data_IF_162398928002
#
_entry.id   IF_162398928002
#
_cell.length_a   1.000
_cell.length_b   1.000
_cell.length_c   1.000
_cell.angle_alpha   90.00
_cell.angle_beta   90.00
_cell.angle_gamma   90.00
#
_symmetry.space_group_name_H-M   'P 1'
#
loop_
_entity.id
_entity.type
_entity.pdbx_description
1 polymer ?
#
# COMPACT_ATOMS: atom_id res chain seq x y z
N UNK A 1 17.37 -48.52 14.23
CA UNK A 1 15.89 -48.48 14.86
C UNK A 1 15.65 -47.29 15.73
N UNK A 2 14.90 -45.90 15.10
CA UNK A 2 13.94 -45.65 13.95
C UNK A 2 12.89 -45.12 15.22
N UNK A 3 13.33 -44.08 14.87
CA UNK A 3 12.25 -42.72 14.88
C UNK A 3 12.01 -41.58 14.22
N UNK A 4 11.60 -41.58 13.32
CA UNK A 4 11.23 -39.96 12.52
C UNK A 4 10.40 -38.90 13.66
N UNK A 5 10.64 -38.28 13.99
CA UNK A 5 9.97 -37.39 15.00
C UNK A 5 9.72 -36.30 14.06
N UNK A 6 8.31 -35.98 13.91
CA UNK A 6 7.58 -34.88 12.77
C UNK A 6 8.06 -33.59 12.81
N UNK A 7 7.79 -32.89 11.52
CA UNK A 7 8.30 -31.45 11.21
C UNK A 7 7.42 -30.42 11.33
N UNK A 8 6.40 -30.79 12.26
CA UNK A 8 4.98 -29.87 11.82
C UNK A 8 3.51 -29.24 13.24
N UNK A 9 4.56 -29.59 14.05
CA UNK A 9 3.17 -29.60 15.46
C UNK A 9 3.64 -28.13 16.58
N UNK A 10 4.64 -27.24 16.39
CA UNK A 10 4.96 -26.31 17.17
C UNK A 10 4.31 -25.34 17.12
N UNK A 11 3.28 -24.57 17.46
CA UNK A 11 2.40 -23.08 17.39
C UNK A 11 3.43 -22.56 18.34
N UNK A 12 3.80 -21.48 17.58
CA UNK A 12 4.74 -20.38 18.53
C UNK A 12 4.31 -19.73 19.89
N UNK A 13 4.46 -20.27 20.89
CA UNK A 13 4.00 -19.39 22.20
C UNK A 13 4.55 -17.70 21.92
N UNK A 14 2.98 -16.98 22.27
CA UNK A 14 2.38 -15.29 21.76
C UNK A 14 3.27 -14.61 22.59
N UNK A 15 4.49 -15.01 23.42
CA UNK A 15 5.56 -13.99 24.11
C UNK A 15 6.75 -14.19 23.67
N UNK A 16 7.40 -14.43 22.58
CA UNK A 16 8.46 -14.04 21.48
C UNK A 16 8.76 -13.11 21.36
N UNK A 17 9.73 -12.45 21.18
CA UNK A 17 10.30 -11.09 20.35
C UNK A 17 10.03 -11.16 18.81
N UNK A 18 9.79 -9.88 18.33
CA UNK A 18 10.08 -10.01 16.64
C UNK A 18 10.74 -10.33 15.99
N UNK A 19 12.17 -9.38 16.48
CA UNK A 19 13.39 -9.87 15.80
C UNK A 19 13.96 -11.37 15.52
N UNK A 20 13.22 -12.73 15.85
CA UNK A 20 13.48 -13.55 15.57
C UNK A 20 12.67 -14.27 13.98
N UNK A 21 12.09 -13.15 13.69
CA UNK A 21 11.24 -13.62 12.44
C UNK A 21 11.32 -13.60 10.91
N UNK A 22 12.66 -12.75 10.41
CA UNK A 22 12.80 -12.35 9.63
C UNK A 22 13.45 -13.29 8.53
N UNK A 23 13.43 -14.93 8.27
CA UNK A 23 13.98 -15.89 7.63
C UNK A 23 13.94 -15.35 6.25
N UNK A 24 15.12 -14.63 5.77
CA UNK A 24 15.08 -14.46 3.63
C UNK A 24 15.38 -15.39 3.04
N UNK A 25 13.98 -15.70 2.25
CA UNK A 25 14.01 -17.33 1.66
C UNK A 25 14.40 -16.22 0.45
N UNK A 26 15.77 -16.67 -0.70
CA UNK A 26 15.39 -15.76 -1.79
C UNK A 26 15.78 -17.04 -3.35
N UNK A 27 14.76 -18.03 -2.59
CA UNK A 27 14.60 -18.69 -3.69
C UNK A 27 13.52 -18.71 -4.57
N UNK A 28 12.28 -18.34 -3.90
CA UNK A 28 11.64 -17.89 -4.70
C UNK A 28 11.65 -16.42 -5.90
N UNK A 29 12.58 -15.30 -5.18
CA UNK A 29 13.15 -14.66 -5.75
C UNK A 29 13.82 -14.77 -6.73
N UNK A 30 14.93 -15.73 -7.23
CA UNK A 30 15.28 -16.45 -7.84
C UNK A 30 14.64 -16.86 -9.15
N UNK A 31 13.88 -17.52 -8.18
CA UNK A 31 12.85 -18.40 -9.39
C UNK A 31 12.03 -17.38 -10.65
N UNK A 32 11.64 -16.97 -9.46
CA UNK A 32 10.91 -14.90 -10.76
C UNK A 32 12.34 -14.52 -11.37
N UNK A 33 13.35 -14.39 -10.95
CA UNK A 33 14.05 -13.87 -12.09
C UNK A 33 14.82 -14.54 -13.42
N UNK A 34 14.58 -15.79 -13.24
CA UNK A 34 14.60 -16.93 -13.93
C UNK A 34 13.73 -17.22 -14.64
N UNK A 35 12.51 -16.56 -14.44
CA UNK A 35 11.47 -17.27 -15.62
C UNK A 35 11.22 -15.80 -16.13
N UNK A 36 11.48 -14.44 -15.58
CA UNK A 36 11.26 -13.27 -16.18
C UNK A 36 12.38 -12.45 -16.93
N UNK A 37 13.45 -12.25 -16.10
CA UNK A 37 14.44 -11.52 -15.99
C UNK A 37 15.69 -11.94 -17.25
N UNK A 38 15.96 -13.03 -16.63
CA UNK A 38 16.66 -13.38 -17.14
C UNK A 38 16.79 -13.89 -18.61
N UNK A 39 15.62 -13.90 -19.18
CA UNK A 39 15.43 -14.02 -20.35
C UNK A 39 15.11 -12.78 -21.62
N UNK A 40 15.54 -11.83 -20.95
CA UNK A 40 15.81 -10.19 -21.26
C UNK A 40 17.34 -9.77 -21.57
N UNK A 41 18.27 -10.77 -20.32
CA UNK A 41 19.51 -10.16 -20.18
C UNK A 41 20.28 -9.85 -21.17
N UNK A 42 20.65 -10.95 -22.28
CA UNK A 42 20.83 -10.54 -23.79
C UNK A 42 20.76 -9.41 -24.40
N UNK A 43 19.24 -9.15 -24.21
CA UNK A 43 18.78 -7.96 -24.87
C UNK A 43 19.40 -6.25 -23.88
N UNK A 44 19.57 -6.75 -22.87
CA UNK A 44 19.63 -5.40 -21.46
C UNK A 44 21.20 -4.96 -21.65
N UNK A 45 22.24 -6.22 -22.71
CA UNK A 45 23.87 -5.73 -22.46
C UNK A 45 24.01 -4.59 -22.80
N UNK A 46 24.71 -4.00 -21.81
CA UNK A 46 25.07 -2.77 -22.31
C UNK A 46 23.97 -1.42 -21.85
N UNK A 47 23.07 -1.58 -21.64
CA UNK A 47 21.87 -0.73 -20.22
C UNK A 47 22.00 -1.06 -19.16
N UNK A 48 22.63 0.38 -18.21
CA UNK A 48 22.38 0.49 -17.07
C UNK A 48 21.18 1.16 -16.49
N UNK A 49 20.48 1.68 -16.92
CA UNK A 49 19.28 2.18 -16.22
C UNK A 49 17.79 1.30 -17.22
N UNK A 50 17.32 0.46 -16.36
CA UNK A 50 15.63 0.15 -16.85
C UNK A 50 14.46 0.85 -16.43
N UNK A 51 13.79 1.03 -17.13
CA UNK A 51 12.29 1.71 -16.76
C UNK A 51 11.61 -0.10 -17.18
N UNK A 52 10.82 -0.30 -16.33
CA UNK A 52 9.84 -1.51 -15.99
C UNK A 52 8.48 -0.86 -15.97
N UNK A 53 7.61 -1.75 -16.95
CA UNK A 53 5.91 -1.38 -17.17
C UNK A 53 5.77 -3.00 -16.61
N UNK A 54 5.64 -3.35 -15.58
CA UNK A 54 5.24 -4.38 -15.07
C UNK A 54 3.51 -4.79 -15.60
N UNK A 55 3.20 -5.78 -15.67
CA UNK A 55 1.97 -6.62 -16.51
C UNK A 55 1.31 -7.40 -15.12
N UNK A 56 0.09 -7.40 -14.87
CA UNK A 56 -0.87 -8.19 -13.66
C UNK A 56 -0.05 -8.09 -12.27
N UNK A 57 0.32 -9.08 -11.68
CA UNK A 57 0.87 -9.61 -10.56
C UNK A 57 1.99 -8.97 -10.21
N UNK A 58 2.91 -9.26 -11.36
CA UNK A 58 4.14 -8.19 -11.58
C UNK A 58 4.43 -7.02 -10.81
N UNK A 59 3.22 -6.29 -10.89
CA UNK A 59 3.75 -4.88 -10.26
C UNK A 59 3.19 -4.97 -9.02
N UNK A 60 3.21 -5.73 -8.29
CA UNK A 60 3.68 -6.24 -6.76
C UNK A 60 4.92 -6.78 -6.36
N UNK A 61 5.26 -6.20 -7.83
CA UNK A 61 7.04 -7.36 -6.98
C UNK A 61 8.22 -6.16 -7.93
N UNK A 62 8.80 -5.75 -7.02
CA UNK A 62 9.80 -4.91 -6.61
C UNK A 62 11.33 -5.67 -7.26
N UNK A 63 11.39 -5.18 -8.75
CA UNK A 63 12.78 -6.22 -9.68
C UNK A 63 13.61 -5.92 -8.69
N UNK A 64 13.89 -4.48 -8.48
CA UNK A 64 15.18 -4.25 -7.92
C UNK A 64 15.88 -5.22 -6.68
N UNK A 65 15.12 -5.62 -6.31
CA UNK A 65 15.71 -6.64 -5.22
C UNK A 65 15.90 -8.11 -5.56
N UNK A 66 15.46 -8.40 -6.56
CA UNK A 66 15.37 -9.68 -7.24
C UNK A 66 17.36 -10.14 -6.88
N UNK A 67 17.25 -11.31 -6.01
CA UNK A 67 18.25 -11.77 -5.85
C UNK A 67 19.36 -12.51 -7.45
N UNK A 68 20.79 -12.25 -6.85
CA UNK A 68 21.77 -12.79 -8.22
C UNK A 68 22.09 -13.93 -7.31
N UNK A 69 22.66 -15.13 -8.35
CA UNK A 69 22.77 -16.43 -8.15
C UNK A 69 23.70 -16.56 -7.08
N UNK A 70 24.74 -15.58 -6.41
CA UNK A 70 25.71 -15.38 -5.63
C UNK A 70 25.14 -15.17 -3.99
N UNK A 71 23.93 -15.03 -4.20
CA UNK A 71 23.30 -14.30 -3.02
C UNK A 71 23.19 -13.40 -2.52
N UNK A 72 24.29 -12.68 -2.61
CA UNK A 72 25.07 -11.58 -2.23
C UNK A 72 24.53 -10.31 -2.72
N UNK A 73 24.45 -10.61 -3.89
CA UNK A 73 24.11 -9.47 -4.88
C UNK A 73 22.60 -9.47 -5.20
N UNK A 74 22.21 -8.01 -5.89
CA UNK A 74 20.73 -8.30 -6.19
C UNK A 74 20.63 -7.37 -7.63
N UNK A 75 19.41 -7.48 -8.38
CA UNK A 75 19.58 -6.65 -9.60
C UNK A 75 19.96 -5.23 -9.45
N UNK A 76 19.69 -4.42 -8.09
CA UNK A 76 19.36 -3.20 -7.89
C UNK A 76 21.37 -2.86 -7.92
N UNK A 77 22.45 -3.74 -8.05
CA UNK A 77 23.65 -3.82 -7.87
C UNK A 77 23.93 -3.52 -9.19
N UNK A 78 23.42 -3.91 -10.38
CA UNK A 78 23.47 -3.55 -11.42
C UNK A 78 22.87 -2.55 -12.70
N UNK A 79 22.06 -2.31 -11.95
CA UNK A 79 20.59 -1.60 -12.78
C UNK A 79 20.33 -0.56 -12.00
N UNK A 80 19.81 0.76 -12.84
CA UNK A 80 19.30 1.75 -12.09
C UNK A 80 18.06 1.60 -12.51
N UNK A 81 16.81 0.51 -11.33
CA UNK A 81 15.79 0.36 -11.95
C UNK A 81 14.63 1.88 -11.80
N UNK A 82 13.47 1.99 -12.63
CA UNK A 82 12.61 2.83 -11.89
C UNK A 82 11.31 1.91 -12.82
N UNK A 83 9.87 2.65 -12.47
CA UNK A 83 8.93 1.62 -12.92
C UNK A 83 8.27 2.94 -13.66
N UNK A 84 7.25 2.44 -14.88
CA UNK A 84 5.83 2.95 -15.19
C UNK A 84 4.79 2.08 -14.58
N UNK A 85 3.55 2.24 -14.85
CA UNK A 85 2.35 2.09 -14.58
C UNK A 85 2.12 1.17 -16.19
N UNK A 86 2.85 1.97 -17.25
CA UNK A 86 2.04 1.77 -18.39
C UNK A 86 3.25 2.72 -19.46
N UNK A 87 3.13 1.56 -20.60
CA UNK A 87 4.28 2.54 -21.09
C UNK A 87 4.14 3.78 -22.11
N UNK A 88 2.79 3.90 -22.20
CA UNK A 88 2.75 5.45 -22.35
C UNK A 88 2.95 6.55 -21.69
N UNK A 89 2.85 6.63 -20.33
CA UNK A 89 3.86 7.24 -19.60
C UNK A 89 5.48 7.65 -20.04
N UNK A 90 6.24 7.08 -20.85
CA UNK A 90 7.23 7.68 -21.59
C UNK A 90 7.26 9.11 -21.83
N UNK A 91 5.97 9.14 -22.57
CA UNK A 91 5.75 9.80 -23.23
C UNK A 91 5.42 11.49 -23.23
N UNK A 92 5.39 11.63 -21.52
CA UNK A 92 5.04 12.51 -21.13
C UNK A 92 6.30 13.45 -20.80
N UNK A 93 7.79 12.41 -20.53
CA UNK A 93 8.44 13.51 -21.04
C UNK A 93 8.93 14.62 -21.69
N UNK A 94 7.99 14.10 -22.80
CA UNK A 94 7.99 14.96 -24.49
C UNK A 94 7.31 16.46 -24.31
N UNK A 95 6.65 16.54 -23.12
CA UNK A 95 5.61 17.51 -22.86
C UNK A 95 6.01 18.68 -22.00
N UNK A 96 6.44 19.69 -23.29
CA UNK A 96 6.64 20.60 -22.24
C UNK A 96 5.84 21.52 -21.98
N UNK A 97 5.64 21.37 -20.28
CA UNK A 97 4.71 22.55 -19.47
C UNK A 97 5.20 23.92 -19.42
N UNK A 98 4.72 24.75 -19.36
CA UNK A 98 4.99 26.33 -18.83
C UNK A 98 4.64 26.50 -17.83
N UNK A 99 4.44 25.72 -16.81
CA UNK A 99 3.97 26.43 -15.79
C UNK A 99 5.57 26.50 -15.03
N UNK A 100 5.06 26.44 -13.06
CA UNK A 100 6.47 27.12 -12.13
C UNK A 100 5.83 26.03 -11.32
N UNK A 101 6.75 25.12 -10.70
CA UNK A 101 6.20 24.20 -9.58
C UNK A 101 6.22 25.40 -8.41
N UNK A 102 5.63 25.51 -7.39
CA UNK A 102 5.32 25.77 -6.20
C UNK A 102 6.53 25.40 -5.12
N UNK A 103 6.22 25.87 -4.45
CA UNK A 103 7.11 25.90 -3.10
C UNK A 103 6.62 24.45 -2.81
N UNK A 104 7.48 23.59 -2.10
CA UNK A 104 7.51 21.94 -1.06
C UNK A 104 6.17 22.08 -0.26
N UNK A 105 5.46 20.94 -0.59
CA UNK A 105 3.95 20.43 0.17
C UNK A 105 4.43 19.56 1.08
N UNK A 106 4.26 19.72 2.48
CA UNK A 106 4.69 18.92 3.38
C UNK A 106 3.24 18.66 3.71
N UNK A 107 2.51 17.09 4.48
CA UNK A 107 1.68 17.14 5.33
C UNK A 107 1.92 15.98 6.07
N UNK A 108 1.64 15.82 7.04
CA UNK A 108 2.09 14.78 7.92
C UNK A 108 1.25 14.28 9.18
N UNK A 109 1.25 13.06 10.02
CA UNK A 109 0.94 13.34 11.31
C UNK A 109 -0.62 14.12 11.33
N UNK A 110 -1.52 13.48 10.58
CA UNK A 110 -2.72 14.17 11.18
C UNK A 110 -3.73 13.61 12.21
N UNK A 111 -4.48 14.69 12.60
CA UNK A 111 -5.11 13.88 14.39
C UNK A 111 -6.56 13.55 13.40
N UNK A 112 -6.55 11.94 13.24
CA UNK A 112 -7.52 11.42 13.14
C UNK A 112 -8.84 11.65 14.13
N UNK A 113 -8.81 11.96 14.86
CA UNK A 113 -9.64 11.91 15.87
C UNK A 113 -10.38 13.42 15.99
N UNK A 114 -9.88 14.34 15.30
CA UNK A 114 -10.72 15.93 15.49
C UNK A 114 -12.33 15.78 15.38
N UNK A 115 -12.61 16.66 15.89
CA UNK A 115 -12.21 17.93 16.71
C UNK A 115 -11.30 17.29 18.29
N UNK A 116 -11.68 16.15 18.73
CA UNK A 116 -10.97 15.71 20.39
C UNK A 116 -9.71 15.71 19.67
N UNK A 117 -8.37 16.02 20.77
CA UNK A 117 -7.50 15.59 21.01
C UNK A 117 -7.32 14.32 20.87
N UNK A 118 -6.65 13.47 20.04
CA UNK A 118 -5.89 12.51 20.65
C UNK A 118 -5.07 12.12 21.50
N UNK A 119 -5.49 11.12 22.95
CA UNK A 119 -4.60 11.26 23.82
C UNK A 119 -3.56 9.70 23.71
N UNK A 120 -3.75 9.05 22.75
CA UNK A 120 -2.98 8.00 21.84
C UNK A 120 -1.89 8.45 20.81
N UNK A 121 -0.59 9.00 21.41
CA UNK A 121 0.70 8.50 20.84
C UNK A 121 0.93 6.82 20.94
N UNK A 122 0.21 6.21 19.64
CA UNK A 122 0.85 5.04 18.95
C UNK A 122 2.36 4.75 19.86
N UNK A 123 2.56 4.13 21.03
CA UNK A 123 4.33 3.35 21.31
C UNK A 123 4.23 2.83 19.64
N UNK A 124 5.62 2.60 19.25
CA UNK A 124 6.07 2.01 17.96
C UNK A 124 5.81 0.47 18.00
N UNK A 125 4.45 0.24 17.99
CA UNK A 125 4.32 -1.51 17.85
C UNK A 125 4.58 -1.90 16.78
N UNK A 126 5.22 -3.18 16.73
CA UNK A 126 5.74 -3.98 16.18
C UNK A 126 4.05 -4.07 15.13
N UNK A 127 3.90 -4.35 14.02
CA UNK A 127 3.00 -4.24 13.06
C UNK A 127 3.02 -5.86 12.99
N UNK A 128 2.39 -6.68 13.21
CA UNK A 128 1.83 -7.83 13.13
C UNK A 128 1.97 -8.08 11.86
N UNK A 129 2.61 -9.43 11.72
CA UNK A 129 2.35 -10.13 10.84
C UNK A 129 1.28 -10.88 10.89
N UNK A 130 0.92 -10.80 9.83
CA UNK A 130 -0.74 -11.47 9.59
C UNK A 130 -0.30 -13.29 9.00
N UNK A 131 0.72 -13.85 9.65
CA UNK A 131 0.96 -14.89 9.16
C UNK A 131 -0.04 -15.82 10.63
N UNK A 132 -0.69 -17.12 10.04
CA UNK A 132 -1.91 -18.12 10.41
C UNK A 132 -2.76 -17.43 11.10
N UNK A 133 -4.06 -17.01 10.49
CA UNK A 133 -5.19 -16.74 11.01
C UNK A 133 -5.84 -18.20 11.80
N UNK A 134 -5.82 -17.68 12.93
CA UNK A 134 -6.86 -18.14 14.03
C UNK A 134 -8.19 -17.56 14.10
N UNK A 135 -9.11 -18.51 13.65
CA UNK A 135 -10.50 -18.08 13.77
C UNK A 135 -11.44 -17.27 14.38
N UNK A 136 -10.85 -17.33 15.97
CA UNK A 136 -11.14 -16.38 17.28
C UNK A 136 -10.27 -15.04 17.38
N UNK A 137 -9.42 -14.76 16.44
CA UNK A 137 -9.00 -13.49 16.29
C UNK A 137 -9.72 -12.96 15.12
N UNK A 138 -10.35 -13.24 14.19
CA UNK A 138 -10.70 -12.78 13.14
C UNK A 138 -12.37 -11.89 13.75
N UNK A 139 -12.85 -12.05 14.66
CA UNK A 139 -13.79 -11.54 15.63
C UNK A 139 -13.68 -10.23 16.28
N UNK A 140 -12.32 -10.34 16.55
CA UNK A 140 -11.55 -8.59 17.40
C UNK A 140 -11.06 -7.67 16.20
N UNK A 141 -10.97 -8.00 15.39
CA UNK A 141 -10.51 -7.27 13.83
C UNK A 141 -11.24 -6.85 12.84
N UNK A 142 -12.95 -7.22 13.40
CA UNK A 142 -13.95 -6.45 12.50
C UNK A 142 -14.60 -5.15 12.84
N UNK A 143 -13.84 -4.84 13.94
CA UNK A 143 -14.22 -3.23 14.38
C UNK A 143 -13.00 -2.31 14.04
N UNK A 144 -13.74 -1.17 13.38
CA UNK A 144 -12.83 0.17 13.01
C UNK A 144 -11.86 -0.33 12.63
N UNK A 145 -11.60 0.04 11.21
CA UNK A 145 -10.23 0.98 10.37
C UNK A 145 -9.91 2.12 11.68
N UNK A 146 -9.21 1.84 12.89
CA UNK A 146 -8.98 3.00 13.42
C UNK A 146 -7.57 3.79 13.09
N UNK A 147 -7.45 4.65 12.37
CA UNK A 147 -5.80 5.22 12.26
C UNK A 147 -5.07 5.73 13.31
N UNK A 148 -3.99 5.79 13.69
CA UNK A 148 -3.82 6.07 15.18
C UNK A 148 -2.62 7.30 14.63
N UNK A 149 -2.32 8.16 15.76
CA UNK A 149 -1.13 8.71 15.17
C UNK A 149 0.28 8.65 15.53
N UNK A 150 1.25 8.29 14.39
CA UNK A 150 2.19 8.65 14.57
C UNK A 150 3.33 9.40 14.53
N UNK A 151 3.58 9.70 15.87
CA UNK A 151 4.79 10.82 16.07
C UNK A 151 5.64 11.25 15.27
N UNK A 152 6.68 10.18 14.93
CA UNK A 152 7.81 10.51 14.32
C UNK A 152 7.26 10.87 12.70
N UNK A 153 6.03 10.81 12.56
CA UNK A 153 6.06 10.74 10.93
C UNK A 153 5.95 12.63 11.24
N UNK A 154 5.12 13.38 12.05
CA UNK A 154 5.48 14.50 12.43
C UNK A 154 6.94 14.93 12.67
N UNK A 155 7.83 14.55 13.55
CA UNK A 155 8.94 14.90 13.85
C UNK A 155 10.39 15.22 12.73
N UNK A 156 9.67 13.86 11.50
CA UNK A 156 10.42 13.87 10.55
C UNK A 156 10.11 15.11 9.60
N UNK A 157 8.56 15.20 9.49
CA UNK A 157 7.89 16.24 8.03
C UNK A 157 8.71 17.36 9.04
N UNK A 158 8.57 18.09 10.17
CA UNK A 158 9.53 19.10 10.75
C UNK A 158 10.99 19.59 10.33
N UNK A 159 11.65 18.27 10.59
CA UNK A 159 13.27 18.01 9.79
C UNK A 159 13.15 18.52 8.61
N UNK A 160 12.49 17.60 7.84
CA UNK A 160 12.62 18.14 6.50
C UNK A 160 12.30 19.57 6.30
N UNK A 161 11.00 20.25 6.69
CA UNK A 161 10.56 21.31 6.43
C UNK A 161 11.58 22.30 6.79
N UNK A 162 12.52 22.03 7.95
CA UNK A 162 13.50 23.49 8.18
C UNK A 162 14.59 22.93 7.23
N UNK A 163 14.61 21.94 6.90
CA UNK A 163 16.20 21.51 6.39
C UNK A 163 15.64 22.40 4.22
N UNK A 164 14.32 22.69 4.13
CA UNK A 164 13.73 23.20 2.70
C UNK A 164 13.03 24.91 3.68
N UNK A 165 12.90 25.29 4.73
CA UNK A 165 12.47 26.61 5.21
C UNK A 165 11.19 26.86 4.40
N UNK A 166 10.37 25.73 4.35
CA UNK A 166 8.80 25.54 4.14
C UNK A 166 8.15 25.53 5.97
N UNK A 167 6.60 25.33 5.79
CA UNK A 167 5.87 25.28 7.12
C UNK A 167 5.09 23.83 6.44
N UNK A 168 5.18 22.62 7.41
CA UNK A 168 4.68 21.31 7.30
C UNK A 168 3.18 21.65 8.18
N UNK A 169 2.78 21.08 7.19
CA UNK A 169 0.98 21.49 7.76
C UNK A 169 0.99 19.36 8.49
N UNK A 170 0.71 19.65 10.22
CA UNK A 170 0.66 18.74 11.05
C UNK A 170 -1.05 18.68 11.65
N UNK A 171 -1.17 17.24 12.33
CA UNK A 171 -2.46 17.05 13.12
C UNK A 171 -3.31 17.78 12.53
N UNK A 172 -4.11 18.95 12.92
CA UNK A 172 -5.91 19.80 12.90
C UNK A 172 -5.04 20.34 11.25
N UNK A 173 -4.18 20.61 11.19
CA UNK A 173 -3.63 21.62 9.70
C UNK A 173 -3.49 20.47 8.55
N UNK A 174 -3.34 19.13 8.78
CA UNK A 174 -2.63 17.90 7.87
C UNK A 174 -4.46 17.61 7.26
N UNK A 175 -5.31 18.41 6.77
CA UNK A 175 -6.29 18.40 5.73
C UNK A 175 -5.92 18.06 4.77
N UNK A 176 -7.31 16.78 3.98
CA UNK A 176 -7.42 16.30 2.46
C UNK A 176 -7.34 17.92 1.31
N UNK A 177 -8.07 19.43 2.07
CA UNK A 177 -8.52 19.94 1.22
C UNK A 177 -6.99 20.85 0.73
N UNK A 178 -5.77 20.46 1.55
CA UNK A 178 -4.68 21.13 1.19
C UNK A 178 -4.19 20.18 0.05
N UNK A 179 -4.53 19.09 -0.21
CA UNK A 179 -3.88 18.17 -0.75
C UNK A 179 -4.96 18.62 -2.41
N UNK A 180 -5.56 18.85 -2.35
CA UNK A 180 -6.91 18.86 -3.19
C UNK A 180 -7.23 19.99 -3.68
N UNK A 181 -6.21 21.24 -2.73
CA UNK A 181 -6.42 22.31 -3.72
C UNK A 181 -4.88 23.14 -3.96
N UNK A 182 -3.89 22.18 -3.56
CA UNK A 182 -2.59 22.16 -4.06
C UNK A 182 -2.59 22.30 -5.56
N UNK A 183 -1.28 23.04 -6.41
CA UNK A 183 -0.95 23.70 -7.82
C UNK A 183 0.60 23.08 -7.75
N UNK A 184 0.78 21.74 -8.27
CA UNK A 184 2.00 21.38 -8.64
C UNK A 184 3.11 21.85 -7.97
N UNK A 185 3.24 21.34 -6.20
CA UNK A 185 3.91 22.11 -5.36
C UNK A 185 5.50 21.02 -6.28
N UNK A 186 6.60 21.45 -6.27
CA UNK A 186 8.14 21.44 -6.87
C UNK A 186 8.31 20.05 -6.23
N UNK A 187 7.95 19.36 -4.65
CA UNK A 187 8.51 18.62 -3.65
C UNK A 187 6.52 18.28 -2.88
N UNK A 188 5.81 17.03 -3.09
CA UNK A 188 5.25 16.67 -2.21
C UNK A 188 5.23 15.71 -1.31
N UNK A 189 5.01 15.77 0.12
CA UNK A 189 5.75 14.85 0.71
C UNK A 189 3.78 14.56 1.48
N UNK A 190 3.70 13.25 1.96
CA UNK A 190 2.19 12.99 2.37
C UNK A 190 3.06 11.87 3.45
N UNK A 191 2.65 12.02 4.75
CA UNK A 191 3.48 11.45 6.23
C UNK A 191 2.08 10.60 6.34
N UNK A 192 1.01 9.77 6.22
CA UNK A 192 0.08 9.27 6.88
C UNK A 192 -0.50 8.02 6.83
N UNK A 193 -2.00 7.24 6.95
CA UNK A 193 -2.15 6.43 6.28
C UNK A 193 -2.61 6.33 5.43
N UNK A 194 -2.62 5.14 4.30
CA UNK A 194 -3.56 4.91 2.79
C UNK A 194 -4.56 3.93 3.68
N UNK A 195 -5.88 3.90 3.02
CA UNK A 195 -7.01 3.24 3.45
C UNK A 195 -7.09 2.81 1.38
N UNK A 196 -7.22 1.07 1.94
CA UNK A 196 -7.44 0.02 0.61
C UNK A 196 -8.55 -0.91 1.43
N UNK A 197 -9.70 -0.74 0.51
CA UNK A 197 -10.68 -1.41 0.09
C UNK A 197 -10.20 -2.78 -0.74
N UNK A 198 -9.97 -4.04 0.22
CA UNK A 198 -9.70 -5.20 -1.00
C UNK A 198 -11.40 -5.64 -1.09
N UNK A 199 -11.85 -6.32 -1.79
CA UNK A 199 -12.82 -6.56 -2.56
C UNK A 199 -13.15 -8.15 -1.62
N UNK A 200 -12.15 -8.62 -1.48
CA UNK A 200 -11.89 -9.77 -0.51
C UNK A 200 -12.46 -9.50 1.41
N UNK A 201 -12.30 -8.69 1.53
CA UNK A 201 -12.16 -7.76 2.94
C UNK A 201 -14.16 -7.20 2.85
N UNK A 202 -14.91 -6.72 1.63
CA UNK A 202 -16.15 -6.82 1.57
C UNK A 202 -16.81 -7.98 1.52
N UNK A 203 -16.41 -8.92 0.78
CA UNK A 203 -16.66 -10.65 0.66
C UNK A 203 -16.56 -10.94 1.64
N UNK A 204 -15.57 -11.00 2.74
CA UNK A 204 -15.43 -11.50 3.95
C UNK A 204 -16.38 -11.01 4.78
N UNK A 205 -16.55 -9.79 5.08
CA UNK A 205 -17.71 -8.48 6.06
C UNK A 205 -19.34 -9.00 5.31
N UNK A 206 -19.32 -9.31 3.85
CA UNK A 206 -20.97 -9.52 4.02
C UNK A 206 -20.70 -10.89 4.18
N UNK A 207 -19.90 -12.28 4.11
CA UNK A 207 -19.88 -13.52 5.05
C UNK A 207 -20.27 -13.98 6.89
N UNK A 208 -19.84 -12.36 6.98
CA UNK A 208 -19.91 -12.52 8.48
C UNK A 208 -21.17 -11.77 9.12
N UNK A 209 -21.19 -10.48 8.26
CA UNK A 209 -22.96 -10.20 8.23
C UNK A 209 -23.91 -11.43 7.82
N UNK A 210 -23.67 -12.30 7.10
CA UNK A 210 -24.72 -13.31 7.01
C UNK A 210 -24.43 -14.49 7.74
N UNK A 211 -23.38 -14.49 8.72
CA UNK A 211 -22.96 -15.62 9.12
C UNK A 211 -23.55 -14.76 11.01
N UNK A 212 -23.74 -13.65 11.64
CA UNK A 212 -24.35 -13.13 12.14
C UNK A 212 -25.77 -12.86 12.17
N UNK A 213 -26.43 -13.31 10.61
CA UNK A 213 -27.93 -13.06 10.44
C UNK A 213 -28.79 -14.03 11.19
N UNK A 214 -29.88 -13.74 12.13
CA UNK A 214 -30.86 -14.02 12.34
C UNK A 214 -31.48 -15.29 11.32
N UNK A 215 -31.97 -16.32 11.05
CA UNK A 215 -32.33 -17.45 10.02
C UNK A 215 -33.54 -16.59 9.60
N UNK A 216 -33.26 -16.77 8.19
CA UNK A 216 -34.27 -15.98 7.10
C UNK A 216 -34.01 -15.05 6.72
N UNK A 217 -33.09 -14.43 7.07
CA UNK A 217 -32.64 -13.11 6.91
C UNK A 217 -31.64 -12.65 5.68
N UNK A 218 -31.39 -13.68 5.25
CA UNK A 218 -29.85 -13.38 4.21
C UNK A 218 -29.85 -13.31 3.32
N UNK A 219 -31.36 -13.50 2.58
CA UNK A 219 -31.80 -13.12 1.60
C UNK A 219 -32.01 -11.44 1.49
N UNK A 220 -32.51 -11.02 2.38
CA UNK A 220 -32.75 -9.52 2.83
C UNK A 220 -30.98 -8.60 2.47
N UNK A 221 -30.52 -9.39 3.46
CA UNK A 221 -28.85 -8.84 3.24
C UNK A 221 -28.11 -9.08 2.25
N UNK A 222 -28.42 -10.54 1.39
CA UNK A 222 -27.56 -10.15 -0.02
C UNK A 222 -28.10 -9.38 -1.11
N UNK A 223 -29.72 -9.57 -0.89
CA UNK A 223 -30.43 -8.29 -1.76
C UNK A 223 -29.88 -6.92 -1.77
N UNK A 224 -29.56 -6.52 -0.48
CA UNK A 224 -28.91 -5.33 0.16
C UNK A 224 -27.66 -4.62 -0.72
N UNK A 225 -26.52 -5.81 -0.75
CA UNK A 225 -25.11 -6.36 -0.93
C UNK A 225 -25.50 -6.97 -2.55
N UNK A 226 -26.04 -6.50 -3.35
CA UNK A 226 -26.30 -7.40 -4.69
C UNK A 226 -25.34 -6.93 -5.98
N UNK A 227 -24.37 -6.08 -5.35
CA UNK A 227 -23.10 -5.45 -5.90
C UNK A 227 -21.95 -5.96 -5.59
N UNK A 228 -22.13 -6.92 -4.82
CA UNK A 228 -20.77 -8.21 -4.40
C UNK A 228 -21.17 -9.28 -4.59
N UNK A 229 -22.29 -9.87 -5.48
CA UNK A 229 -23.00 -10.89 -5.85
C UNK A 229 -22.15 -11.71 -7.55
N UNK A 230 -21.30 -12.15 -7.37
CA UNK A 230 -20.27 -12.16 -8.65
C UNK A 230 -19.84 -13.06 -8.70
N UNK A 231 -19.41 -13.84 -9.71
CA UNK A 231 -18.23 -14.83 -9.30
C UNK A 231 -17.51 -15.03 -9.20
N UNK A 232 -16.65 -13.82 -8.44
CA UNK A 232 -16.02 -13.88 -8.05
C UNK A 232 -16.06 -14.13 -6.20
N UNK A 233 -17.31 -13.75 -5.40
CA UNK A 233 -17.95 -13.55 -4.31
C UNK A 233 -18.05 -15.71 -4.16
N UNK A 234 -18.56 -16.26 -5.32
CA UNK A 234 -19.00 -17.18 -5.23
C UNK A 234 -17.74 -18.42 -4.94
N UNK A 235 -16.92 -17.95 -5.88
CA UNK A 235 -15.31 -18.65 -5.93
C UNK A 235 -14.69 -18.69 -4.13
N UNK A 236 -14.95 -17.39 -3.73
CA UNK A 236 -14.50 -17.25 -2.58
C UNK A 236 -15.36 -18.56 -1.31
N UNK A 237 -16.65 -18.22 -1.44
CA UNK A 237 -17.47 -19.25 -0.83
C UNK A 237 -17.32 -20.66 -0.87
N UNK A 238 -16.86 -21.07 -2.48
CA UNK A 238 -16.64 -22.43 -2.55
C UNK A 238 -15.09 -22.93 -2.17
N UNK A 239 -14.69 -22.26 -1.95
CA UNK A 239 -12.79 -22.44 -1.36
C UNK A 239 -12.66 -22.42 0.21
N UNK A 240 -13.60 -21.66 0.69
CA UNK A 240 -14.15 -21.79 2.24
C UNK A 240 -14.70 -22.88 2.40
N UNK A 241 -15.58 -23.23 1.91
CA UNK A 241 -16.62 -24.36 1.89
C UNK A 241 -15.59 -25.77 1.51
N UNK A 242 -14.22 -25.63 0.94
CA UNK A 242 -13.37 -26.99 0.58
C UNK A 242 -12.38 -27.11 1.76
N UNK A 243 -11.82 -26.46 2.70
CA UNK A 243 -10.90 -26.14 3.65
C UNK A 243 -11.52 -27.73 4.23
N UNK A 244 -9.86 -28.24 4.76
CA UNK A 244 -10.21 -29.69 5.16
C UNK A 244 -10.50 -29.56 6.81
N UNK A 245 -10.02 -28.61 7.18
CA UNK A 245 -10.60 -29.02 8.73
C UNK A 245 -11.91 -27.76 9.76
N UNK A 246 -12.29 -27.30 8.04
CA UNK A 246 -13.75 -26.58 8.68
C UNK A 246 -15.00 -27.54 9.20
N UNK A 247 -15.34 -26.86 10.01
CA UNK A 247 -16.89 -27.81 10.72
C UNK A 247 -17.89 -27.91 9.92
N UNK A 248 -18.64 -28.88 9.86
CA UNK A 248 -19.31 -29.57 9.48
C UNK A 248 -20.74 -28.66 9.50
N UNK A 249 -21.37 -28.06 10.24
CA UNK A 249 -22.19 -26.75 10.33
C UNK A 249 -21.96 -25.87 9.91
N UNK A 250 -20.80 -25.36 9.61
CA UNK A 250 -20.52 -24.05 8.66
C UNK A 250 -20.32 -24.19 7.24
N UNK A 251 -19.75 -25.82 6.88
CA UNK A 251 -19.70 -25.90 5.39
C UNK A 251 -21.22 -26.15 5.06
N UNK A 252 -21.89 -26.86 5.53
CA UNK A 252 -23.79 -26.55 5.33
C UNK A 252 -23.72 -25.27 4.93
N UNK A 253 -23.94 -24.37 6.23
CA UNK A 253 -24.19 -23.02 5.60
C UNK A 253 -23.86 -22.19 4.84
N UNK A 254 -22.60 -22.91 4.39
CA UNK A 254 -21.70 -21.69 3.30
C UNK A 254 -22.07 -22.63 2.06
N UNK A 255 -22.92 -23.69 2.20
CA UNK A 255 -23.51 -24.11 1.34
C UNK A 255 -25.09 -23.87 0.49
N UNK A 256 -25.46 -23.47 1.56
CA UNK A 256 -26.67 -22.62 1.25
C UNK A 256 -26.48 -20.90 1.06
N UNK A 257 -25.73 -20.47 1.85
CA UNK A 257 -25.50 -19.50 1.17
C UNK A 257 -24.85 -19.01 -0.75
N UNK A 258 -24.36 -20.03 -0.62
CA UNK A 258 -23.75 -20.11 -1.73
C UNK A 258 -25.02 -20.61 -3.12
N UNK A 259 -25.80 -21.28 -2.51
CA UNK A 259 -26.67 -21.32 -3.63
C UNK A 259 -27.79 -20.22 -3.79
N UNK A 260 -27.72 -19.58 -2.41
CA UNK A 260 -28.80 -18.35 -3.02
C UNK A 260 -27.81 -17.44 -3.44
N UNK A 261 -26.66 -17.19 -3.26
CA UNK A 261 -25.86 -16.37 -4.51
C UNK A 261 -25.91 -16.61 -5.45
N UNK A 262 -25.90 -17.67 -6.23
CA UNK A 262 -26.02 -18.53 -7.82
C UNK A 262 -27.69 -18.13 -7.85
N UNK A 263 -28.24 -18.28 -7.22
CA UNK A 263 -29.72 -18.02 -7.45
C UNK A 263 -30.04 -16.65 -7.89
N UNK A 264 -29.78 -15.70 -6.64
CA UNK A 264 -29.85 -14.12 -6.92
C UNK A 264 -28.94 -13.84 -8.68
N UNK A 265 -27.85 -14.22 -8.49
CA UNK A 265 -27.21 -13.88 -10.00
C UNK A 265 -27.76 -14.25 -11.29
N UNK A 266 -28.28 -15.18 -10.97
CA UNK A 266 -29.44 -16.23 -11.79
C UNK A 266 -30.41 -15.14 -12.91
N UNK A 267 -30.61 -14.90 -11.45
CA UNK A 267 -31.86 -14.11 -11.46
C UNK A 267 -32.08 -12.20 -12.05
N UNK A 268 -30.54 -12.39 -12.03
CA UNK A 268 -30.36 -10.41 -12.03
C UNK A 268 -29.91 -10.62 -13.93
N UNK A 269 -29.12 -11.29 -13.85
CA UNK A 269 -28.77 -11.98 -15.88
C UNK A 269 -29.93 -12.23 -16.76
N UNK A 270 -31.26 -11.94 -16.16
CA UNK A 270 -32.21 -11.93 -17.35
C UNK A 270 -32.66 -10.61 -17.99
N UNK A 271 -31.73 -10.60 -19.41
CA UNK A 271 -31.95 -10.17 -20.49
C UNK A 271 -33.87 -9.43 -20.91
N UNK A 272 -33.54 -8.28 -21.11
CA UNK A 272 -35.19 -8.03 -21.38
C UNK A 272 -35.37 -8.19 -22.56
N UNK A 273 -36.50 -8.40 -23.83
CA UNK A 273 -36.17 -8.34 -25.20
C UNK A 273 -36.07 -7.83 -25.76
N UNK A 274 -35.38 -7.25 -26.89
CA UNK A 274 -35.09 -6.16 -27.84
C UNK A 274 -36.06 -6.07 -28.98
N UNK A 275 -36.48 -5.36 -29.33
CA UNK A 275 -37.85 -4.94 -30.06
C UNK A 275 -37.20 -3.82 -30.87
N UNK A 276 -36.53 -3.87 -31.86
CA UNK A 276 -36.48 -2.44 -33.02
C UNK A 276 -37.31 -1.40 -33.10
N UNK A 277 -36.86 -0.73 -33.27
CA UNK A 277 -37.25 1.26 -33.53
C UNK A 277 -37.64 2.19 -32.69
N UNK A 278 -37.09 2.97 -32.31
CA UNK A 278 -37.21 4.69 -32.71
C UNK A 278 -36.02 5.41 -32.28
N UNK A 279 -35.48 6.06 -32.76
CA UNK A 279 -34.56 7.11 -32.18
C UNK A 279 -35.37 8.13 -31.55
N UNK A 280 -34.85 8.00 -30.16
CA UNK A 280 -34.98 9.25 -29.63
C UNK A 280 -33.92 9.63 -28.38
N UNK A 281 -33.00 10.47 -28.72
CA UNK A 281 -32.21 11.56 -28.00
C UNK A 281 -32.46 11.26 -26.57
N UNK A 282 -31.27 10.73 -26.38
CA UNK A 282 -29.82 10.57 -24.73
C UNK A 282 -31.53 10.83 -23.90
N UNK A 283 -31.58 9.72 -23.29
CA UNK A 283 -32.15 9.58 -22.04
C UNK A 283 -30.88 8.30 -21.37
N UNK A 284 -30.11 8.42 -20.28
CA UNK A 284 -29.23 7.42 -19.84
C UNK A 284 -30.37 6.58 -18.57
N UNK A 285 -31.01 5.70 -19.43
CA UNK A 285 -31.15 4.39 -18.32
C UNK A 285 -30.46 3.67 -17.21
N UNK A 286 -30.29 4.11 -16.47
CA UNK A 286 -29.56 3.74 -15.48
C UNK A 286 -30.20 1.59 -14.79
N UNK A 287 -29.41 1.33 -15.99
CA UNK A 287 -29.13 -0.03 -15.66
C UNK A 287 -27.69 -0.76 -15.72
N UNK A 288 -27.11 0.01 -14.93
CA UNK A 288 -25.76 -0.43 -14.27
C UNK A 288 -25.50 -1.48 -13.39
N UNK A 289 -25.10 -2.86 -12.97
CA UNK A 289 -24.41 -3.13 -11.70
C UNK A 289 -23.23 -2.28 -11.23
N UNK A 290 -23.22 -1.38 -10.11
CA UNK A 290 -22.14 -0.58 -9.71
C UNK A 290 -20.72 -1.09 -10.19
N UNK A 291 -20.21 -1.10 -10.82
CA UNK A 291 -19.01 -1.76 -10.92
C UNK A 291 -18.17 -0.70 -10.02
N UNK A 292 -17.85 -0.89 -8.97
CA UNK A 292 -16.82 0.62 -8.22
C UNK A 292 -15.93 0.86 -8.61
N UNK A 293 -15.81 2.06 -9.12
CA UNK A 293 -14.74 2.91 -9.55
C UNK A 293 -13.02 2.25 -8.90
N UNK A 294 -12.44 1.40 -9.30
CA UNK A 294 -11.08 0.90 -8.58
C UNK A 294 -10.48 2.24 -7.93
N UNK A 295 -10.11 3.20 -8.49
CA UNK A 295 -10.18 4.63 -8.00
C UNK A 295 -10.88 5.29 -6.61
N UNK A 296 -12.23 4.67 -6.75
CA UNK A 296 -12.51 5.18 -5.55
C UNK A 296 -12.48 3.38 -4.48
N UNK A 297 -11.48 2.91 -4.18
CA UNK A 297 -11.32 1.69 -3.07
C UNK A 297 -9.80 2.20 -2.37
N UNK A 298 -8.71 3.25 -3.14
CA UNK A 298 -7.96 3.57 -2.13
C UNK A 298 -8.12 4.90 -1.71
N UNK A 299 -7.73 4.97 -1.06
CA UNK A 299 -7.50 6.77 0.13
C UNK A 299 -6.93 6.90 0.35
N UNK A 300 -6.27 8.05 0.69
CA UNK A 300 -4.97 8.58 1.74
C UNK A 300 -5.58 9.37 3.33
N UNK A 301 -5.96 9.04 4.32
CA UNK A 301 -6.36 9.66 5.79
C UNK A 301 -5.92 10.57 5.82
N UNK A 302 -6.73 11.43 6.67
CA UNK A 302 -6.24 13.13 7.08
C UNK A 302 -6.87 13.48 8.10
N UNK A 303 -6.78 14.81 8.98
CA UNK A 303 -7.32 14.94 9.45
C UNK A 303 -8.80 14.59 10.11
N UNK A 304 -9.86 14.14 11.07
CA UNK A 304 -10.51 13.55 11.29
C UNK A 304 -10.86 12.05 10.54
N UNK A 305 -10.26 11.02 10.02
CA UNK A 305 -10.39 10.46 9.42
C UNK A 305 -11.32 8.80 10.10
N UNK A 306 -10.93 9.01 11.92
CA UNK A 306 -11.85 8.60 12.69
C UNK A 306 -13.12 8.95 12.60
N UNK A 307 -13.42 9.94 13.65
CA UNK A 307 -14.52 10.82 13.64
C UNK A 307 -15.51 10.66 11.73
N UNK A 308 -15.02 10.93 11.17
CA UNK A 308 -15.58 10.31 9.92
C UNK A 308 -16.21 8.94 9.83
N UNK A 309 -15.23 7.76 10.28
CA UNK A 309 -15.82 6.32 10.07
C UNK A 309 -16.62 6.02 11.31
N UNK A 310 -16.61 6.83 12.75
CA UNK A 310 -17.47 6.75 13.31
C UNK A 310 -18.47 7.27 13.11
N UNK A 311 -19.38 8.29 12.08
CA UNK A 311 -20.21 8.78 12.07
C UNK A 311 -19.98 10.45 12.64
N UNK A 312 -19.38 10.62 13.61
CA UNK A 312 -19.28 11.72 14.23
C UNK A 312 -19.40 13.38 13.24
N UNK A 313 -19.58 14.05 13.95
CA UNK A 313 -19.57 15.70 13.55
C UNK A 313 -18.57 16.44 12.39
N UNK A 314 -18.75 16.45 11.97
CA UNK A 314 -17.57 16.99 11.13
C UNK A 314 -18.09 18.44 10.60
N UNK A 315 -17.30 19.46 9.64
CA UNK A 315 -18.00 20.36 8.91
C UNK A 315 -18.03 19.94 7.95
N UNK A 316 -18.92 20.79 6.97
CA UNK A 316 -19.13 20.42 5.48
C UNK A 316 -18.06 20.79 4.75
N UNK A 317 -18.03 19.95 3.71
CA UNK A 317 -16.63 20.24 2.73
C UNK A 317 -15.59 20.03 3.22
N UNK A 318 -15.00 19.06 4.56
CA UNK A 318 -14.09 18.46 5.26
C UNK A 318 -13.71 17.07 4.90
N UNK A 319 -12.40 17.11 3.61
CA UNK A 319 -12.57 15.87 3.38
C UNK A 319 -11.53 15.07 4.41
N UNK A 320 -11.84 14.18 4.96
CA UNK A 320 -11.18 13.23 5.62
C UNK A 320 -10.22 12.02 4.85
N UNK A 321 -10.78 11.59 4.31
CA UNK A 321 -10.39 10.32 2.83
C UNK A 321 -10.18 11.36 1.76
N UNK A 322 -9.03 10.96 1.00
CA UNK A 322 -9.43 11.79 -0.08
C UNK A 322 -8.97 10.45 -1.24
N UNK A 323 -9.86 10.22 -2.20
CA UNK A 323 -9.60 8.99 -2.55
C UNK A 323 -8.76 9.53 -4.04
N UNK A 324 -8.12 7.99 -4.59
CA UNK A 324 -7.66 8.24 -6.26
C UNK A 324 -7.88 8.62 -7.11
N UNK A 325 -9.37 8.54 -6.67
CA UNK A 325 -10.22 9.25 -8.17
C UNK A 325 -10.06 10.66 -8.05
N UNK A 326 -9.96 11.77 -6.58
CA UNK A 326 -10.39 12.70 -6.47
C UNK A 326 -9.03 13.41 -6.58
N UNK A 327 -7.52 12.62 -6.39
CA UNK A 327 -5.91 12.70 -6.87
C UNK A 327 -5.97 12.51 -8.26
N UNK A 328 -6.72 11.71 -9.32
CA UNK A 328 -6.45 11.96 -10.38
C UNK A 328 -6.73 13.57 -11.04
N UNK A 329 -7.56 13.83 -10.25
CA UNK A 329 -8.08 15.19 -10.95
C UNK A 329 -7.07 16.51 -10.70
N UNK A 330 -6.27 16.35 -9.70
CA UNK A 330 -5.83 17.88 -9.18
C UNK A 330 -4.45 17.91 -10.27
N UNK A 331 -3.62 19.11 -10.15
CA UNK A 331 -2.95 19.53 -11.15
C UNK A 331 -1.17 19.10 -10.43
N UNK A 332 -0.78 18.10 -11.07
CA UNK A 332 0.61 17.90 -10.19
C UNK A 332 1.57 18.01 -11.11
N UNK A 333 1.20 18.59 -12.40
CA UNK A 333 2.13 18.17 -13.65
C UNK A 333 3.56 19.04 -13.57
N UNK A 334 3.74 20.26 -12.97
CA UNK A 334 5.33 20.61 -12.25
C UNK A 334 5.45 19.94 -11.25
N UNK A 335 4.96 18.88 -10.76
CA UNK A 335 5.75 18.04 -9.38
C UNK A 335 6.77 17.07 -9.72
N UNK A 336 7.70 17.32 -9.33
CA UNK A 336 8.91 17.20 -9.84
C UNK A 336 9.21 15.56 -8.95
N UNK A 337 8.63 15.52 -7.30
CA UNK A 337 8.69 14.80 -6.58
C UNK A 337 7.55 14.76 -5.69
N UNK A 338 7.06 13.36 -6.21
CA UNK A 338 5.93 12.71 -4.47
C UNK A 338 6.72 11.89 -3.59
N UNK A 339 6.64 12.19 -2.48
CA UNK A 339 6.95 10.89 -1.54
C UNK A 339 5.70 10.61 -1.14
N UNK A 340 5.57 9.16 -0.94
CA UNK A 340 4.19 8.58 -0.30
C UNK A 340 4.78 7.66 0.79
N UNK A 341 4.32 8.37 1.94
CA UNK A 341 4.64 7.60 3.21
C UNK A 341 3.52 6.98 4.23
N UNK A 342 2.43 5.97 3.14
CA UNK A 342 0.74 6.09 3.48
C UNK A 342 0.62 4.91 3.38
N UNK A 343 1.75 3.55 3.32
CA UNK A 343 1.66 2.47 2.85
C UNK A 343 0.79 0.68 3.61
N UNK A 344 -1.00 0.56 2.67
CA UNK A 344 -1.49 -0.04 2.30
C UNK A 344 -1.65 0.10 0.84
N UNK A 345 -1.58 1.08 -0.07
CA UNK A 345 -2.13 1.79 -1.11
C UNK A 345 -1.45 1.75 -2.54
N UNK A 346 -0.34 0.99 -2.25
CA UNK A 346 0.73 0.52 -3.72
C UNK A 346 -0.36 -1.26 -3.97
N UNK A 347 -0.76 -1.75 -3.28
CA UNK A 347 -1.31 -2.78 -3.57
C UNK A 347 -2.84 -2.94 -4.36
N UNK A 348 -3.21 -1.98 -5.27
CA UNK A 348 -4.43 -1.21 -5.64
C UNK A 348 -4.71 -2.46 -6.36
N UNK A 349 -6.30 -2.46 -7.22
CA UNK A 349 -6.49 -3.89 -8.22
C UNK A 349 -5.39 -3.84 -9.24
N UNK A 350 -4.80 -4.72 -9.46
CA UNK A 350 -3.96 -5.13 -10.51
C UNK A 350 -4.67 -5.95 -11.44
N UNK A 351 -5.76 -5.16 -12.03
CA UNK A 351 -6.20 -5.63 -13.55
C UNK A 351 -5.03 -6.03 -14.96
N UNK A 352 -5.02 -7.28 -15.34
CA UNK A 352 -4.25 -7.72 -16.22
C UNK A 352 -4.39 -6.74 -17.83
N UNK A 353 -3.64 -6.14 -18.28
CA UNK A 353 -3.61 -5.32 -19.76
C UNK A 353 -3.27 -3.24 -19.29
N UNK A 354 -4.02 -3.55 -17.62
CA UNK A 354 -4.37 -2.14 -17.71
C UNK A 354 -3.74 -1.51 -16.08
N UNK A 355 -2.90 -2.62 -15.76
CA UNK A 355 -1.69 -1.66 -14.70
C UNK A 355 -2.59 -2.19 -13.17
N UNK A 356 -1.54 -1.30 -12.08
CA UNK A 356 -2.18 -1.06 -10.45
C UNK A 356 -3.38 0.13 -10.68
N UNK A 357 -4.91 -0.18 -10.20
CA UNK A 357 -5.38 1.08 -10.14
C UNK A 357 -5.70 1.67 -8.67
N UNK A 358 -5.22 2.69 -8.08
CA UNK A 358 -4.82 3.12 -7.03
C UNK A 358 -4.38 4.53 -6.70
N UNK A 359 -3.50 4.55 -5.56
CA UNK A 359 -2.61 5.57 -5.40
C UNK A 359 -1.81 6.03 -6.41
N UNK A 360 -0.93 4.81 -6.65
CA UNK A 360 -0.23 4.59 -7.43
C UNK A 360 -0.56 5.83 -9.34
N UNK A 361 -1.19 5.10 -9.48
CA UNK A 361 -2.16 5.46 -11.07
C UNK A 361 -2.59 7.00 -10.51
N UNK A 362 -3.05 7.50 -9.55
CA UNK A 362 -3.61 8.47 -9.21
C UNK A 362 -2.76 9.67 -9.25
N UNK A 363 -1.89 9.71 -8.58
CA UNK A 363 -0.68 10.52 -8.99
C UNK A 363 -0.19 10.56 -9.90
N UNK A 364 0.42 9.54 -10.43
CA UNK A 364 1.01 9.74 -12.14
C UNK A 364 0.51 10.53 -13.37
N UNK A 365 -1.20 9.73 -12.78
CA UNK A 365 -2.23 10.48 -13.59
C UNK A 365 -2.41 12.24 -13.32
N UNK A 366 -2.37 12.74 -12.19
CA UNK A 366 -2.41 14.24 -11.59
C UNK A 366 -0.93 14.91 -12.35
N UNK A 367 -0.37 14.22 -12.55
CA UNK A 367 1.25 14.68 -13.40
C UNK A 367 2.25 14.39 -12.89
N UNK A 368 2.19 14.17 -11.55
CA UNK A 368 3.76 14.05 -10.56
C UNK A 368 4.62 13.47 -11.67
N UNK A 369 5.50 13.97 -11.62
CA UNK A 369 7.02 13.48 -12.69
C UNK A 369 7.57 12.33 -12.00
N UNK A 370 7.58 11.74 -10.69
CA UNK A 370 8.37 11.05 -9.69
C UNK A 370 7.74 10.53 -8.59
N UNK A 371 7.82 9.59 -8.24
CA UNK A 371 6.62 8.68 -7.13
C UNK A 371 7.66 7.97 -6.92
N UNK A 372 8.44 7.81 -5.58
CA UNK A 372 8.82 7.28 -3.93
C UNK A 372 7.21 7.02 -3.18
N UNK A 373 7.35 5.48 -3.04
CA UNK A 373 6.17 4.89 -2.60
C UNK A 373 6.55 3.26 -2.18
N UNK A 374 5.91 2.41 -1.23
CA UNK A 374 6.18 1.74 -0.59
C UNK A 374 5.43 0.59 -1.13
N UNK A 375 5.46 -0.89 -1.57
CA UNK A 375 4.52 -1.91 -1.98
C UNK A 375 3.95 -2.59 -1.07
N UNK A 376 4.58 -2.58 0.25
CA UNK A 376 4.04 -2.94 1.22
C UNK A 376 4.46 -2.07 2.73
N UNK A 377 3.97 -2.41 3.59
CA UNK A 377 3.78 -1.93 5.08
C UNK A 377 5.70 -2.23 5.62
N UNK A 378 6.10 -0.36 5.87
CA UNK A 378 7.51 -1.50 6.24
C UNK A 378 7.02 -0.62 7.61
N UNK A 379 7.94 -0.71 8.72
CA UNK A 379 7.94 -0.45 10.39
C UNK A 379 8.37 1.11 10.08
N UNK A 380 7.31 2.38 10.87
CA UNK A 380 7.53 3.99 10.63
C UNK A 380 9.01 4.20 10.87
N UNK A 381 9.65 4.05 12.04
CA UNK A 381 10.99 4.24 12.44
C UNK A 381 12.09 3.87 11.31
N UNK A 382 12.39 2.63 10.85
CA UNK A 382 13.10 2.16 9.83
C UNK A 382 12.46 3.40 8.22
N UNK A 383 11.09 3.42 7.83
CA UNK A 383 10.56 4.37 6.96
C UNK A 383 11.07 5.71 7.39
N UNK A 384 11.29 6.71 8.48
CA UNK A 384 11.90 7.55 8.49
C UNK A 384 13.34 7.68 8.23
N UNK A 385 13.79 6.63 8.78
CA UNK A 385 15.62 6.66 8.54
C UNK A 385 15.89 6.50 6.76
N UNK A 386 15.31 5.79 6.54
CA UNK A 386 15.66 5.22 5.13
C UNK A 386 15.27 6.96 4.12
N UNK A 387 14.05 7.26 4.52
CA UNK A 387 13.49 8.81 3.26
C UNK A 387 14.50 9.71 4.43
N UNK A 388 15.14 10.11 5.35
CA UNK A 388 15.66 11.00 5.87
C UNK A 388 16.88 10.91 4.87
N UNK A 389 17.82 9.88 4.95
CA UNK A 389 18.73 9.31 3.91
C UNK A 389 18.66 9.37 2.36
N UNK A 390 17.60 9.30 1.87
CA UNK A 390 17.44 9.29 1.00
C UNK A 390 17.18 10.44 0.09
N UNK A 391 16.33 11.97 1.12
CA UNK A 391 16.26 13.53 1.30
C UNK A 391 17.70 13.95 1.26
N UNK A 392 18.47 13.75 2.21
CA UNK A 392 20.08 14.00 2.40
C UNK A 392 21.16 13.45 0.69
N UNK A 393 20.22 12.55 0.11
CA UNK A 393 21.26 12.04 -0.97
C UNK A 393 20.67 12.55 -2.08
N UNK A 394 19.39 13.06 -2.13
CA UNK A 394 19.05 13.97 -3.28
C UNK A 394 19.56 15.54 -2.96
N UNK A 395 19.42 16.29 -1.56
CA UNK A 395 20.29 17.40 -1.74
C UNK A 395 21.69 17.25 -1.64
N UNK A 396 22.13 16.36 -1.75
CA UNK A 396 23.87 16.24 -2.36
C UNK A 396 23.64 16.12 -4.02
N UNK A 397 22.31 16.45 -4.46
CA UNK A 397 22.59 16.30 -5.92
C UNK A 397 22.50 15.28 -6.81
N UNK A 398 22.02 14.01 -5.86
CA UNK A 398 21.84 12.56 -6.70
C UNK A 398 20.85 12.42 -7.19
N UNK A 399 20.76 11.84 -8.23
CA UNK A 399 19.66 11.43 -8.95
C UNK A 399 18.63 10.82 -7.98
N UNK A 400 17.29 10.22 -8.59
CA UNK A 400 15.99 9.99 -7.48
C UNK A 400 16.21 8.69 -7.01
N UNK A 401 16.61 7.63 -8.48
CA UNK A 401 16.40 6.04 -8.16
C UNK A 401 17.72 6.28 -7.71
N UNK A 402 19.10 6.69 -8.03
CA UNK A 402 20.54 6.23 -7.65
C UNK A 402 20.82 6.87 -5.50
N UNK A 403 19.50 8.10 -5.55
CA UNK A 403 19.63 8.43 -4.19
C UNK A 403 18.91 7.74 -2.69
N UNK A 404 17.74 6.87 -4.05
CA UNK A 404 16.79 5.36 -3.15
C UNK A 404 17.54 4.44 -3.06
N UNK A 405 18.59 3.59 -4.38
CA UNK A 405 19.19 2.76 -4.15
C UNK A 405 20.71 3.09 -3.01
N UNK A 406 21.03 3.92 -3.13
CA UNK A 406 22.00 4.39 -1.81
C UNK A 406 21.11 4.39 -0.61
N UNK A 407 20.04 5.19 0.18
CA UNK A 407 19.14 4.98 1.14
C UNK A 407 19.23 3.73 1.25
N UNK A 408 18.80 2.84 0.71
CA UNK A 408 18.49 1.40 0.59
C UNK A 408 19.60 0.58 1.06
N UNK A 409 21.12 0.75 0.75
CA UNK A 409 22.34 0.59 1.09
C UNK A 409 22.37 0.91 2.15
N UNK A 410 22.04 2.15 2.69
CA UNK A 410 22.63 2.29 3.87
C UNK A 410 21.76 1.69 5.24
N UNK A 411 20.56 1.30 5.06
CA UNK A 411 19.34 0.54 5.46
C UNK A 411 20.17 -0.80 5.88
N UNK A 412 20.07 -1.66 4.64
CA UNK A 412 21.01 -2.87 4.53
C UNK A 412 22.49 -2.69 5.44
N UNK A 413 23.19 -2.18 5.66
CA UNK A 413 24.21 -2.42 5.96
C UNK A 413 24.66 -1.57 7.64
N UNK A 414 23.78 -0.31 8.08
CA UNK A 414 23.38 0.35 9.19
C UNK A 414 23.94 -0.72 10.07
N UNK A 415 24.92 -0.54 11.26
CA UNK A 415 24.83 -1.10 12.24
C UNK A 415 24.35 -0.75 13.76
N UNK A 416 23.89 -1.56 14.52
CA UNK A 416 23.51 -1.79 16.06
C UNK A 416 24.44 -0.26 16.35
N UNK A 417 25.98 -0.47 16.19
CA UNK A 417 26.94 0.78 16.80
C UNK A 417 26.40 1.82 16.25
N UNK A 418 26.21 2.22 15.05
CA UNK A 418 25.71 3.20 14.14
C UNK A 418 24.24 3.88 14.90
N UNK A 419 23.29 2.86 14.64
CA UNK A 419 21.98 3.32 14.95
C UNK A 419 21.93 3.79 16.60
N UNK A 420 22.95 3.66 17.53
CA UNK A 420 23.26 3.81 19.01
C UNK A 420 23.64 5.18 18.79
N UNK A 421 24.02 6.32 17.52
CA UNK A 421 24.55 7.73 17.56
C UNK A 421 23.82 8.64 17.45
N UNK A 422 21.95 7.95 16.90
CA UNK A 422 20.88 9.19 16.97
C UNK A 422 20.15 8.66 18.07
N UNK A 423 19.21 9.50 18.19
CA UNK A 423 17.96 8.96 18.77
C UNK A 423 16.93 8.55 17.90
N UNK A 424 16.74 8.55 16.66
CA UNK A 424 15.99 8.18 15.78
C UNK A 424 16.67 6.20 16.21
N UNK A 425 17.66 6.11 15.50
CA UNK A 425 18.36 4.95 15.47
C UNK A 425 18.10 4.23 16.95
N UNK A 426 18.56 4.80 17.80
CA UNK A 426 18.13 4.38 19.40
C UNK A 426 16.82 3.50 19.76
N UNK A 427 15.57 4.95 18.82
CA UNK A 427 14.42 4.30 19.17
C UNK A 427 13.28 3.10 18.61
N UNK A 428 15.02 2.88 17.10
CA UNK A 428 14.66 1.93 16.18
C UNK A 428 15.11 0.29 17.11
N UNK A 429 16.43 0.67 17.61
CA UNK A 429 16.89 -0.23 18.24
C UNK A 429 15.34 -0.96 19.49
N UNK A 430 14.64 -0.34 20.12
CA UNK A 430 13.77 -0.22 21.18
C UNK A 430 12.63 -1.17 20.34
N UNK A 431 12.24 -0.68 19.61
CA UNK A 431 11.08 -1.20 18.36
C UNK A 431 11.44 -2.35 18.12
N UNK A 432 12.73 -2.79 17.88
CA UNK A 432 12.76 -4.21 17.23
C UNK A 432 12.75 -5.32 18.49
N UNK A 433 13.05 -4.93 19.71
CA UNK A 433 12.88 -5.58 20.76
C UNK A 433 13.85 -6.76 20.71
N UNK A 434 15.22 -6.32 20.50
CA UNK A 434 16.53 -7.07 20.37
C UNK A 434 16.73 -8.07 20.91
N UNK A 435 16.24 -7.69 22.45
CA UNK A 435 17.00 -7.88 24.00
C UNK A 435 18.36 -7.39 24.06
N UNK A 436 19.06 -7.24 25.16
CA UNK A 436 19.87 -6.71 25.68
C UNK A 436 21.27 -6.46 25.20
N UNK A 437 21.49 -8.03 24.31
CA UNK A 437 23.04 -8.52 24.27
C UNK A 437 23.22 -8.65 22.51
N UNK A 438 22.73 -7.24 22.23
CA UNK A 438 23.18 -6.69 20.40
C UNK A 438 25.06 -6.93 20.38
N UNK A 439 25.27 -7.45 19.64
CA UNK A 439 26.58 -7.04 18.43
C UNK A 439 26.52 -5.74 18.16
N UNK A 440 27.67 -5.26 18.58
CA UNK A 440 27.48 -3.57 17.69
C UNK A 440 28.02 -3.64 16.18
N UNK A 441 28.57 -4.66 15.38
CA UNK A 441 28.86 -5.12 14.28
C UNK A 441 27.00 -5.79 13.76
N UNK A 442 26.54 -5.90 14.37
CA UNK A 442 25.64 -6.81 13.42
C UNK A 442 24.29 -5.64 13.02
N UNK A 443 23.73 -5.99 11.84
CA UNK A 443 22.92 -5.24 10.78
C UNK A 443 21.23 -5.32 11.11
N UNK A 444 20.74 -4.83 12.34
CA UNK A 444 19.39 -4.97 12.17
C UNK A 444 18.16 -4.78 11.47
N UNK A 445 18.58 -4.16 10.42
CA UNK A 445 18.28 -3.58 9.35
C UNK A 445 18.04 -4.30 7.85
N UNK A 446 19.17 -5.46 7.86
CA UNK A 446 19.63 -5.38 7.18
C UNK A 446 18.51 -6.77 5.49
N UNK A 447 17.23 -7.10 6.51
CA UNK A 447 16.40 -7.93 5.61
C UNK A 447 15.74 -6.77 5.31
N UNK A 448 15.38 -7.69 3.62
CA UNK A 448 14.52 -7.01 2.58
C UNK A 448 13.43 -6.24 2.82
N UNK A 449 12.46 -6.68 3.77
CA UNK A 449 10.99 -6.00 4.58
C UNK A 449 11.40 -4.33 5.11
N UNK A 450 12.45 -4.52 5.75
CA UNK A 450 12.86 -3.15 6.34
C UNK A 450 13.29 -2.01 4.63
N UNK A 451 13.10 -2.10 3.31
CA UNK A 451 14.38 -1.33 2.69
C UNK A 451 13.75 -1.91 1.47
N UNK A 452 13.11 -3.11 0.92
CA UNK A 452 12.95 -3.34 -0.75
C UNK A 452 11.87 -3.43 -0.42
N UNK A 453 10.62 -2.39 0.27
CA UNK A 453 9.54 -1.74 -0.53
C UNK A 453 9.27 -0.84 -0.99
N UNK A 454 10.15 -0.17 -1.10
CA UNK A 454 10.42 1.02 -2.09
C UNK A 454 10.74 1.19 -3.41
N UNK A 455 10.13 1.89 -3.98
CA UNK A 455 10.03 2.17 -5.63
C UNK A 455 10.34 3.57 -5.54
N UNK A 456 10.95 3.68 -7.13
CA UNK A 456 11.24 4.82 -7.51
C UNK A 456 10.43 4.91 -9.04
N UNK A 457 8.76 5.26 -9.18
CA UNK A 457 8.27 5.44 -10.51
C UNK A 457 8.36 6.48 -11.12
N UNK A 458 8.80 6.75 -12.26
CA UNK A 458 8.78 7.91 -12.90
C UNK A 458 10.21 7.95 -13.38
N UNK A 459 10.59 9.61 -13.56
CA UNK A 459 11.70 10.08 -14.10
C UNK A 459 12.57 9.84 -13.16
N UNK A 460 14.27 9.77 -13.25
CA UNK A 460 14.87 9.10 -12.88
C UNK A 460 16.20 10.18 -12.56
N UNK A 461 16.40 11.14 -12.97
CA UNK A 461 17.05 12.30 -13.30
C UNK A 461 16.88 13.11 -12.08
N UNK A 462 18.19 13.95 -12.32
CA UNK A 462 18.72 15.05 -11.22
C UNK A 462 17.65 15.58 -10.72
N UNK A 463 17.10 15.63 -9.46
CA UNK A 463 16.67 16.81 -9.06
C UNK A 463 17.00 18.10 -8.15
N UNK A 464 17.17 18.91 -8.31
CA UNK A 464 17.67 19.90 -7.60
C UNK A 464 15.99 20.37 -6.54
N UNK A 465 16.94 19.94 -4.99
CA UNK A 465 16.09 20.34 -4.09
C UNK A 465 15.87 22.07 -3.82
#
# INVERSE_FOLDING_TARGET
>A
MGATLNMWDDEPDSTETPAKYYVYDSQPGKQLREAVFDKLRDKLAGCSNLVIAPDGDLNLVPFQILPEDDETTILQDEYNISYVSVGRELLRRRIKTKGTANQPLIIADPNFDWPQHDPGIAQPESNMAVSGLNVSQMFGTLASVKFERVKATGDFAETIAQQLRVKPFLQNEATGDRLLKCQSPKLLILATHGYYSQRNKEYLRLLIELLKCPQEKEAEILAKNYGFLDEEFVAIIEAWRNVEDLDNEIREWLGAIYSLVKQQISTTSAKPPVNNMEFEIFKPNRHQAKVENPMMRSAVAFTGANTWFSGGKLPPDFPTMVFAQDIAGIDLWETDLTILIACQSGLGDVQTGEGVFGLRRAFAVAGSKTLIMSLWSVPTLATMLLMEQFLDYLKAGIGRAQALKKAQKYIINVTVGELQKSQLGRDILAELNLGNNLEIDSKPLAHPYFWGAWICQGEVDNFQM
#
